data_IF_643396661149
#
_entry.id   IF_643396661149
#
_cell.length_a   1.000
_cell.length_b   1.000
_cell.length_c   1.000
_cell.angle_alpha   90.00
_cell.angle_beta   90.00
_cell.angle_gamma   90.00
#
_symmetry.space_group_name_H-M   'P 1'
#
loop_
_entity.id
_entity.type
_entity.pdbx_description
1 polymer ?
#
# COMPACT_ATOMS: atom_id res chain seq x y z
N UNK A 1 -1.04 -27.94 1.45
CA UNK A 1 -1.57 -26.78 2.31
C UNK A 1 -0.86 -25.72 1.32
N UNK A 2 -1.64 -24.44 0.86
CA UNK A 2 -1.16 -23.47 0.08
C UNK A 2 -0.31 -22.28 1.09
N UNK A 3 1.22 -22.20 0.97
CA UNK A 3 1.91 -21.64 2.14
C UNK A 3 2.26 -20.38 1.17
N UNK A 4 1.99 -19.12 1.30
CA UNK A 4 1.97 -17.90 -0.10
C UNK A 4 3.60 -17.88 0.11
N UNK A 5 4.54 -17.85 1.63
CA UNK A 5 5.41 -17.97 1.87
C UNK A 5 6.42 -19.18 1.81
N UNK A 6 7.50 -19.69 2.10
CA UNK A 6 8.26 -20.84 2.71
C UNK A 6 8.72 -20.41 4.00
N UNK A 7 8.92 -19.15 4.58
CA UNK A 7 9.07 -19.42 5.84
C UNK A 7 8.28 -19.19 6.62
N UNK A 8 8.69 -19.69 8.28
CA UNK A 8 7.55 -20.06 8.91
C UNK A 8 7.22 -18.51 9.82
N UNK A 9 7.91 -17.11 9.65
CA UNK A 9 7.59 -15.84 9.87
C UNK A 9 6.30 -15.35 9.64
N UNK A 10 5.77 -14.42 10.54
CA UNK A 10 4.57 -13.72 10.08
C UNK A 10 4.34 -13.06 8.71
N UNK A 11 3.21 -13.61 8.09
CA UNK A 11 2.94 -12.94 6.53
C UNK A 11 1.77 -11.64 7.17
N UNK A 12 2.04 -10.80 5.89
CA UNK A 12 0.71 -10.47 5.75
C UNK A 12 0.48 -10.45 4.18
N UNK A 13 -1.32 -9.63 4.03
CA UNK A 13 -1.67 -9.51 2.71
C UNK A 13 -2.52 -8.37 2.71
N UNK A 14 -3.00 -7.72 1.45
CA UNK A 14 -3.61 -6.90 1.22
C UNK A 14 -4.22 -7.22 -0.35
N UNK A 15 -5.97 -7.13 -0.51
CA UNK A 15 -6.10 -7.45 -1.90
C UNK A 15 -5.42 -5.72 -2.74
N UNK A 16 -5.64 -5.95 -4.09
CA UNK A 16 -5.30 -4.85 -4.71
C UNK A 16 -6.84 -4.76 -5.44
N UNK A 17 -6.50 -2.74 -6.26
CA UNK A 17 -7.84 -3.10 -7.10
C UNK A 17 -8.36 -3.83 -7.74
N UNK A 18 -7.45 -4.55 -8.56
CA UNK A 18 -7.86 -5.93 -9.71
C UNK A 18 -8.18 -7.02 -8.97
N UNK A 19 -8.30 -7.03 -7.88
CA UNK A 19 -8.35 -8.62 -6.77
C UNK A 19 -7.35 -9.28 -7.06
N UNK A 20 -6.13 -8.85 -7.10
CA UNK A 20 -5.18 -9.63 -6.62
C UNK A 20 -4.42 -9.88 -5.02
N UNK A 21 -4.14 -11.01 -4.66
CA UNK A 21 -3.33 -10.31 -3.26
C UNK A 21 -1.90 -10.30 -3.45
N UNK A 22 -1.62 -9.14 -2.16
CA UNK A 22 -0.51 -8.46 -2.41
C UNK A 22 0.18 -9.06 -1.27
N UNK A 23 1.35 -10.11 -0.97
CA UNK A 23 1.66 -10.32 0.21
C UNK A 23 3.09 -10.01 0.36
N UNK A 24 3.59 -10.52 1.56
CA UNK A 24 4.85 -9.79 2.14
C UNK A 24 5.01 -10.75 3.38
N UNK A 25 5.70 -11.55 3.44
CA UNK A 25 6.96 -12.62 4.27
C UNK A 25 7.66 -13.00 3.98
N UNK A 26 8.62 -14.05 4.36
CA UNK A 26 9.88 -14.95 4.28
C UNK A 26 10.13 -15.69 3.46
N UNK A 27 11.19 -15.62 2.93
CA UNK A 27 11.88 -16.88 2.51
C UNK A 27 11.71 -17.98 3.28
N UNK A 28 12.34 -19.26 3.21
CA UNK A 28 12.85 -20.28 4.30
C UNK A 28 14.10 -19.82 4.77
N UNK A 29 15.04 -19.33 3.79
CA UNK A 29 15.96 -18.77 4.56
C UNK A 29 16.33 -17.51 4.94
N UNK A 30 14.86 -17.45 5.71
CA UNK A 30 15.14 -15.99 6.30
C UNK A 30 14.95 -14.32 5.87
N UNK A 31 15.23 -14.39 4.70
CA UNK A 31 15.05 -13.36 3.85
C UNK A 31 13.57 -12.49 3.60
N UNK A 32 13.48 -11.26 4.06
CA UNK A 32 11.94 -10.91 3.24
C UNK A 32 11.82 -10.85 1.83
N UNK A 33 10.61 -11.12 1.50
CA UNK A 33 10.03 -11.30 -0.03
C UNK A 33 9.21 -10.87 -0.04
N UNK A 34 8.44 -10.25 -1.29
CA UNK A 34 7.39 -10.16 -1.67
C UNK A 34 6.42 -11.24 -3.19
N UNK A 35 5.08 -11.14 -2.81
CA UNK A 35 4.53 -12.28 -3.88
C UNK A 35 2.94 -11.09 -4.31
N UNK A 36 2.73 -11.49 -5.49
CA UNK A 36 1.49 -11.14 -6.06
C UNK A 36 1.02 -12.47 -6.33
N UNK A 37 -0.16 -12.46 -5.73
CA UNK A 37 -1.05 -13.95 -6.29
C UNK A 37 -2.29 -13.45 -6.74
N UNK A 38 -2.67 -14.60 -7.96
CA UNK A 38 -4.26 -14.65 -8.58
C UNK A 38 -4.99 -15.65 -7.69
N UNK A 39 -6.25 -14.87 -6.97
CA UNK A 39 -7.01 -15.85 -6.24
C UNK A 39 -7.47 -16.89 -6.57
N UNK A 40 -7.42 -16.38 -8.34
CA UNK A 40 -8.45 -17.72 -9.42
C UNK A 40 -7.08 -18.83 -9.38
N UNK A 41 -6.05 -18.61 -9.85
CA UNK A 41 -4.65 -19.77 -9.93
C UNK A 41 -3.62 -19.18 -8.32
N UNK A 42 -3.61 -20.14 -7.29
CA UNK A 42 -3.35 -19.95 -6.38
C UNK A 42 -1.43 -21.07 -6.25
N UNK A 43 -1.68 -21.55 -6.85
CA UNK A 43 -0.77 -22.55 -7.00
C UNK A 43 0.54 -22.40 -7.71
N UNK A 44 1.03 -20.91 -8.34
CA UNK A 44 1.78 -20.14 -8.58
C UNK A 44 1.48 -18.57 -8.49
N UNK A 45 2.69 -17.68 -8.01
CA UNK A 45 2.86 -16.36 -8.12
C UNK A 45 2.91 -16.00 -9.36
N UNK A 46 1.83 -14.94 -9.13
CA UNK A 46 2.33 -13.99 -11.13
C UNK A 46 3.61 -13.07 -10.53
N UNK A 47 4.08 -12.98 -9.63
CA UNK A 47 5.34 -12.29 -9.13
C UNK A 47 5.78 -12.43 -7.74
N UNK A 48 6.98 -12.96 -7.45
CA UNK A 48 7.93 -13.24 -6.39
C UNK A 48 8.74 -12.27 -6.45
N UNK A 49 9.10 -11.60 -5.53
CA UNK A 49 10.50 -11.08 -5.35
C UNK A 49 11.45 -11.03 -3.68
N UNK A 50 12.66 -11.27 -4.00
CA UNK A 50 13.52 -11.45 -2.34
C UNK A 50 13.83 -9.99 -2.22
N UNK A 51 13.54 -9.80 -0.93
CA UNK A 51 14.09 -8.34 -0.77
C UNK A 51 16.04 -8.26 0.05
N UNK A 52 15.54 -8.52 1.45
CA UNK A 52 16.71 -8.17 1.93
C UNK A 52 16.63 -9.22 3.58
N UNK A 53 17.96 -9.29 4.03
CA UNK A 53 17.95 -10.54 5.03
C UNK A 53 17.56 -9.51 6.95
N UNK A 54 16.51 -8.82 6.98
CA UNK A 54 16.05 -7.93 7.58
C UNK A 54 14.93 -8.69 8.72
N UNK A 55 14.81 -8.48 9.86
CA UNK A 55 13.65 -9.57 10.73
C UNK A 55 12.45 -9.06 11.25
N UNK A 56 12.38 -7.78 10.51
CA UNK A 56 11.24 -6.59 10.40
C UNK A 56 10.00 -7.14 9.88
N UNK A 57 8.92 -8.00 10.42
CA UNK A 57 7.83 -7.88 9.56
C UNK A 57 7.49 -6.51 8.82
N UNK A 58 7.42 -6.98 7.47
CA UNK A 58 6.69 -5.94 6.73
C UNK A 58 5.62 -5.55 6.43
N UNK A 59 4.97 -3.83 6.78
CA UNK A 59 3.86 -3.67 6.59
C UNK A 59 3.32 -3.29 4.95
N UNK A 60 2.51 -3.75 4.14
CA UNK A 60 2.07 -3.36 3.03
C UNK A 60 1.11 -2.10 3.09
N UNK A 61 1.25 -1.31 2.50
CA UNK A 61 -0.09 0.02 2.46
C UNK A 61 -0.37 0.47 1.24
N UNK A 62 -1.05 -0.67 0.45
CA UNK A 62 -1.54 -0.24 -1.07
C UNK A 62 -2.33 1.33 -1.13
N UNK A 63 -2.08 1.86 -2.01
CA UNK A 63 -2.60 2.73 -2.33
C UNK A 63 -3.67 2.30 -3.89
N UNK A 64 -5.06 2.17 -3.89
CA UNK A 64 -6.13 1.48 -4.99
C UNK A 64 -5.60 2.48 -6.32
N UNK A 65 -5.76 3.52 -5.52
CA UNK A 65 -5.50 5.15 -7.05
C UNK A 65 -4.24 5.42 -7.56
N UNK A 66 -3.28 4.58 -7.28
CA UNK A 66 -2.22 4.47 -7.84
C UNK A 66 -1.60 3.74 -8.75
N UNK A 67 -2.06 2.70 -8.12
CA UNK A 67 -1.57 0.83 -7.71
C UNK A 67 -0.68 1.18 -7.07
N UNK A 68 -0.02 1.85 -6.21
CA UNK A 68 1.45 1.84 -5.38
C UNK A 68 1.66 0.82 -4.39
N UNK A 69 2.31 0.17 -3.74
CA UNK A 69 2.85 -0.22 -2.32
C UNK A 69 3.59 0.07 -1.94
N UNK A 70 3.31 0.44 -0.43
CA UNK A 70 4.85 1.12 0.31
C UNK A 70 4.80 -0.02 1.35
N UNK A 71 6.05 -0.47 1.89
CA UNK A 71 6.32 -1.39 2.71
C UNK A 71 7.62 -0.52 3.75
N UNK A 72 6.72 -1.08 4.78
CA UNK A 72 8.02 -0.75 5.84
C UNK A 72 7.54 -1.68 7.28
N UNK A 73 8.79 -2.17 8.05
CA UNK A 73 8.63 -2.57 8.99
C UNK A 73 9.03 -2.43 10.11
N UNK A 74 8.74 -2.71 11.29
CA UNK A 74 9.68 -2.10 12.86
C UNK A 74 10.69 -2.32 12.73
N UNK A 75 11.35 -1.52 13.25
CA UNK A 75 13.00 -1.09 13.38
C UNK A 75 13.77 -0.88 12.03
N UNK A 76 12.81 -0.88 11.01
CA UNK A 76 13.70 -0.29 9.46
C UNK A 76 13.29 1.65 9.54
N UNK A 77 14.71 1.60 8.98
CA UNK A 77 14.32 3.52 9.11
C UNK A 77 14.47 3.86 7.43
N UNK A 78 13.70 3.24 6.77
CA UNK A 78 13.37 3.22 5.38
C UNK A 78 11.97 2.83 4.81
N UNK A 79 11.39 3.46 3.56
CA UNK A 79 10.01 3.45 3.27
C UNK A 79 10.45 2.68 2.27
N UNK A 80 10.38 1.29 1.43
CA UNK A 80 10.39 1.19 0.06
C UNK A 80 8.59 1.04 -0.94
N UNK A 81 8.54 1.11 -2.33
CA UNK A 81 7.55 1.50 -2.89
C UNK A 81 8.04 1.12 -3.62
N UNK A 82 6.89 0.45 -4.45
CA UNK A 82 6.66 -0.41 -5.80
C UNK A 82 5.55 -0.05 -6.76
N UNK A 83 5.09 -0.10 -7.54
CA UNK A 83 4.02 0.37 -8.75
C UNK A 83 3.75 -1.17 -9.28
N UNK A 84 2.47 -1.43 -9.15
CA UNK A 84 1.97 -2.71 -9.41
C UNK A 84 0.95 -2.50 -11.02
N UNK A 85 1.62 -3.39 -12.14
CA UNK A 85 0.91 -3.26 -13.15
C UNK A 85 0.54 -4.36 -13.83
N UNK A 86 -0.12 -4.83 -14.56
CA UNK A 86 0.04 -5.78 -16.00
C UNK A 86 0.73 -5.95 -16.42
N UNK A 87 2.11 -5.26 -16.85
CA UNK A 87 2.99 -5.79 -17.45
C UNK A 87 4.26 -6.14 -16.50
N UNK A 88 4.74 -7.60 -17.24
CA UNK A 88 5.86 -7.93 -16.59
C UNK A 88 7.04 -7.14 -16.10
N UNK A 89 7.88 -7.35 -14.93
CA UNK A 89 7.54 -8.14 -13.91
C UNK A 89 6.41 -7.88 -12.80
N UNK A 90 5.17 -6.98 -13.14
CA UNK A 90 4.12 -7.04 -12.86
C UNK A 90 4.16 -6.15 -11.51
N UNK A 91 5.24 -6.00 -10.33
CA UNK A 91 5.88 -5.63 -8.62
C UNK A 91 7.11 -4.97 -10.08
N UNK A 92 6.82 -3.70 -10.42
CA UNK A 92 7.89 -2.68 -10.57
C UNK A 92 8.44 -2.13 -8.88
N UNK A 93 9.58 -2.01 -8.79
CA UNK A 93 10.51 -0.96 -7.82
C UNK A 93 10.81 0.15 -8.10
N UNK A 94 9.69 1.13 -7.43
CA UNK A 94 10.49 2.38 -7.73
C UNK A 94 11.18 3.05 -6.89
N UNK A 95 11.15 3.14 -5.86
CA UNK A 95 11.96 4.28 -5.20
C UNK A 95 12.24 3.86 -3.76
N UNK A 96 13.22 4.11 -2.75
CA UNK A 96 12.87 3.91 -0.90
C UNK A 96 13.50 5.76 -0.59
N UNK A 97 12.65 5.99 0.62
CA UNK A 97 12.73 6.67 1.32
C UNK A 97 13.90 6.38 2.44
N UNK A 98 14.74 7.22 2.49
CA UNK A 98 15.74 6.70 3.61
C UNK A 98 15.34 7.64 5.07
N UNK A 99 16.20 7.32 6.15
CA UNK A 99 16.32 8.15 7.63
C UNK A 99 17.32 7.59 8.09
N UNK A 100 17.79 8.00 9.19
CA UNK A 100 18.95 7.35 10.27
C UNK A 100 18.30 6.58 11.51
N UNK A 101 16.65 7.35 11.63
CA UNK A 101 16.00 6.31 12.82
C UNK A 101 15.09 5.65 12.28
N UNK A 102 15.23 4.33 13.06
CA UNK A 102 14.34 3.71 13.30
C UNK A 102 12.98 3.67 14.03
N UNK A 103 11.66 3.26 12.40
CA UNK A 103 10.10 3.34 12.86
C UNK A 103 9.72 2.04 14.02
N UNK A 104 9.04 2.80 15.06
CA UNK A 104 8.62 2.00 16.21
C UNK A 104 7.35 1.80 15.57
N UNK A 105 6.53 2.26 14.52
CA UNK A 105 5.26 2.36 14.08
C UNK A 105 5.28 3.07 13.13
N UNK A 106 4.01 2.83 12.06
CA UNK A 106 3.35 3.60 11.15
C UNK A 106 2.02 3.74 10.72
N UNK A 107 1.60 5.14 10.43
CA UNK A 107 -0.13 5.79 10.40
C UNK A 107 0.42 6.12 9.11
N UNK A 108 -0.69 5.71 7.85
CA UNK A 108 -1.43 6.09 6.60
C UNK A 108 -2.23 6.91 6.88
N UNK A 109 -2.19 8.26 5.93
CA UNK A 109 -3.49 9.35 5.58
C UNK A 109 -4.38 8.93 4.65
N UNK A 110 -5.72 8.55 4.80
CA UNK A 110 -6.57 8.29 3.95
C UNK A 110 -6.36 9.55 3.11
N UNK A 111 -6.92 9.21 1.56
CA UNK A 111 -6.77 10.42 0.79
C UNK A 111 -7.61 11.49 0.99
N UNK A 112 -8.47 11.72 1.58
CA UNK A 112 -8.96 12.68 1.71
C UNK A 112 -8.53 13.79 2.59
N UNK A 113 -6.86 13.11 3.53
CA UNK A 113 -6.22 14.15 4.27
C UNK A 113 -4.98 14.48 3.74
N UNK A 114 -4.59 13.96 2.36
CA UNK A 114 -4.27 14.87 1.33
C UNK A 114 -3.74 16.27 0.85
N UNK A 115 -2.51 16.78 1.16
CA UNK A 115 -2.69 17.94 0.13
C UNK A 115 -2.69 18.18 -1.58
N UNK A 116 -3.89 18.08 -2.05
CA UNK A 116 -3.48 17.80 -3.50
C UNK A 116 -2.93 18.64 -4.73
N UNK A 117 -3.07 20.25 -3.69
CA UNK A 117 -1.98 21.05 -3.99
C UNK A 117 -0.73 21.23 -4.57
N UNK A 118 0.28 20.03 -3.26
CA UNK A 118 1.18 20.14 -3.76
C UNK A 118 1.58 18.90 -4.07
N UNK A 119 0.81 18.05 -5.21
CA UNK A 119 0.84 16.80 -5.48
C UNK A 119 1.22 15.77 -4.73
N UNK A 120 1.07 15.89 -3.23
CA UNK A 120 0.96 15.06 -2.00
C UNK A 120 0.18 13.57 -2.71
N UNK A 121 0.94 12.64 -2.61
CA UNK A 121 -0.05 10.97 -3.22
C UNK A 121 0.00 10.40 -1.61
N UNK A 122 0.87 10.65 -0.96
CA UNK A 122 0.64 9.86 0.04
C UNK A 122 1.05 10.12 1.64
N UNK A 123 1.06 10.37 2.78
CA UNK A 123 1.11 10.75 3.64
C UNK A 123 1.51 9.90 4.74
N UNK A 124 3.01 9.23 5.11
CA UNK A 124 3.03 8.16 6.35
C UNK A 124 3.14 9.47 8.02
N UNK A 125 2.72 8.81 9.02
CA UNK A 125 2.86 8.97 10.49
C UNK A 125 4.03 8.40 10.75
N UNK A 126 5.11 8.59 11.36
CA UNK A 126 6.33 7.39 11.38
C UNK A 126 6.15 8.12 13.08
N UNK A 127 6.38 7.13 13.69
CA UNK A 127 6.17 6.65 15.20
C UNK A 127 7.92 6.63 15.30
N UNK A 128 8.41 7.10 16.37
CA UNK A 128 9.93 7.36 16.78
C UNK A 128 10.15 6.78 18.29
N UNK A 129 10.65 6.64 18.92
CA UNK A 129 10.20 6.60 20.43
C UNK A 129 9.67 7.39 21.46
N UNK A 130 9.85 8.77 20.84
CA UNK A 130 9.27 9.89 21.65
C UNK A 130 8.60 10.96 20.81
N UNK A 131 8.41 10.81 19.11
CA UNK A 131 7.97 11.78 18.26
C UNK A 131 6.56 11.16 17.27
N UNK A 132 6.06 11.56 16.88
CA UNK A 132 5.60 11.11 15.59
C UNK A 132 5.74 12.03 14.71
N UNK A 133 6.03 11.59 13.53
CA UNK A 133 6.71 12.72 12.27
C UNK A 133 6.31 12.28 10.94
N UNK A 134 5.36 13.50 10.57
CA UNK A 134 5.17 13.36 8.93
C UNK A 134 5.78 13.57 7.70
N UNK A 135 5.90 12.06 7.10
CA UNK A 135 6.72 12.35 5.25
C UNK A 135 5.82 11.96 4.54
N UNK A 136 5.49 12.98 3.81
CA UNK A 136 5.14 13.38 2.53
C UNK A 136 5.60 12.84 1.58
N UNK A 137 4.73 11.97 0.49
CA UNK A 137 5.12 11.51 -0.79
C UNK A 137 4.85 12.16 -1.68
N UNK A 138 5.36 12.95 -2.61
CA UNK A 138 4.63 13.61 -3.39
C UNK A 138 5.28 13.23 -4.98
N UNK A 139 4.71 13.45 -5.67
CA UNK A 139 5.01 13.34 -7.26
C UNK A 139 5.26 14.90 -8.01
N UNK A 140 6.72 15.06 -8.27
CA UNK A 140 7.41 16.41 -8.36
C UNK A 140 6.44 17.35 -9.87
N UNK A 141 5.42 17.38 -9.85
CA UNK A 141 4.85 18.31 -10.79
C UNK A 141 4.67 19.97 -10.83
N UNK A 142 4.97 20.47 -11.63
CA UNK A 142 5.54 21.79 -12.21
C UNK A 142 3.83 22.53 -12.73
N UNK A 143 2.78 22.43 -11.81
CA UNK A 143 1.94 23.19 -11.91
C UNK A 143 0.97 23.28 -10.90
N UNK A 144 0.28 24.50 -11.25
CA UNK A 144 -0.44 24.73 -9.80
C UNK A 144 -2.07 24.45 -10.31
N UNK A 145 -2.16 23.79 -11.34
CA UNK A 145 -3.81 22.87 -11.80
C UNK A 145 -4.06 21.50 -11.01
N UNK A 146 -5.02 20.86 -10.53
CA UNK A 146 -5.31 19.76 -10.05
C UNK A 146 -4.72 18.72 -11.05
N UNK A 147 -4.03 18.22 -10.27
CA UNK A 147 -3.87 17.08 -11.36
C UNK A 147 -4.84 15.37 -11.45
N UNK A 148 -5.54 15.53 -12.41
CA UNK A 148 -6.61 14.28 -12.43
C UNK A 148 -5.81 12.81 -12.71
N UNK A 149 -4.80 13.47 -13.04
CA UNK A 149 -4.51 11.89 -13.00
C UNK A 149 -3.93 11.44 -12.11
N UNK A 150 -3.41 12.10 -11.18
CA UNK A 150 -2.90 11.83 -9.73
C UNK A 150 -3.96 10.85 -8.41
N UNK A 151 -5.02 11.72 -8.91
CA UNK A 151 -6.54 12.41 -8.34
C UNK A 151 -7.54 11.78 -8.78
N UNK A 152 -7.88 10.62 -9.12
CA UNK A 152 -9.28 9.57 -9.63
C UNK A 152 -10.47 10.06 -8.44
N UNK A 153 -11.33 10.31 -8.64
CA UNK A 153 -12.36 9.66 -7.55
C UNK A 153 -11.87 8.47 -6.65
N UNK A 154 -11.97 8.89 -5.38
CA UNK A 154 -11.65 8.16 -4.21
C UNK A 154 -13.05 7.79 -3.91
N UNK A 155 -13.17 6.72 -2.31
CA UNK A 155 -13.86 6.77 -1.52
C UNK A 155 -13.71 7.31 -0.38
N UNK A 156 -15.69 8.14 -0.80
CA UNK A 156 -16.14 9.13 0.21
C UNK A 156 -15.77 8.91 1.77
N UNK A 157 -16.49 9.41 2.64
CA UNK A 157 -16.96 9.31 3.58
C UNK A 157 -18.67 8.25 4.08
N UNK A 158 -18.88 8.22 3.09
CA UNK A 158 -20.59 7.77 3.25
C UNK A 158 -20.63 6.43 2.61
N UNK A 159 -21.39 5.49 3.61
CA UNK A 159 -21.60 4.38 3.57
C UNK A 159 -22.16 4.29 2.07
N UNK A 160 -22.01 2.99 0.84
CA UNK A 160 -22.72 2.59 0.15
C UNK A 160 -23.54 1.38 0.52
N UNK A 161 -23.47 1.14 1.56
CA UNK A 161 -24.53 -0.11 2.26
C UNK A 161 -25.14 0.35 3.41
N UNK A 162 -26.53 0.23 4.01
CA UNK A 162 -26.27 -0.56 5.21
C UNK A 162 -26.25 -1.32 5.55
N UNK A 163 -26.13 -1.49 7.30
CA UNK A 163 -25.57 -3.07 7.67
C UNK A 163 -26.46 -3.97 7.43
N UNK A 164 -27.75 -4.51 7.37
CA UNK A 164 -28.62 -5.17 6.80
C UNK A 164 -28.94 -5.86 5.90
N UNK A 165 -28.26 -4.56 4.89
CA UNK A 165 -28.58 -4.73 3.20
C UNK A 165 -27.46 -5.65 3.20
N UNK A 166 -26.04 -5.29 3.66
CA UNK A 166 -24.92 -6.06 3.37
C UNK A 166 -24.84 -7.44 3.67
N UNK A 167 -25.75 -7.88 5.04
CA UNK A 167 -26.21 -8.62 5.96
C UNK A 167 -26.68 -9.84 4.95
N UNK A 168 -27.91 -9.09 4.45
CA UNK A 168 -28.98 -10.06 3.74
C UNK A 168 -27.67 -10.56 1.85
N UNK A 169 -26.50 -9.72 1.73
CA UNK A 169 -25.90 -10.52 0.74
C UNK A 169 -25.68 -9.53 -0.44
N UNK A 170 -26.06 -7.90 -0.14
CA UNK A 170 -25.89 -6.85 -1.53
C UNK A 170 -24.52 -6.77 -0.94
N UNK A 171 -24.39 -6.56 -2.11
CA UNK A 171 -22.68 -5.53 -2.45
C UNK A 171 -22.88 -4.38 -3.37
N UNK A 172 -22.06 -3.53 -2.94
CA UNK A 172 -22.07 -2.54 -3.64
C UNK A 172 -20.63 -1.93 -4.16
N UNK A 173 -20.14 -0.84 -4.62
CA UNK A 173 -19.12 -0.35 -4.74
C UNK A 173 -18.93 1.03 -3.73
N UNK A 174 -18.04 1.32 -3.44
CA UNK A 174 -17.91 2.37 -2.59
C UNK A 174 -18.19 4.20 -3.47
N UNK A 175 -18.96 4.74 -2.67
CA UNK A 175 -19.37 5.77 -3.10
C UNK A 175 -18.53 6.64 -3.24
N UNK A 176 -18.08 7.16 -4.74
CA UNK A 176 -16.62 7.97 -4.56
C UNK A 176 -17.00 9.31 -4.78
N UNK A 177 -15.90 10.46 -4.15
CA UNK A 177 -15.87 11.66 -4.26
C UNK A 177 -14.60 12.18 -4.94
N UNK A 178 -14.86 13.37 -5.37
CA UNK A 178 -13.65 14.53 -5.97
C UNK A 178 -12.85 15.27 -4.97
N UNK A 179 -11.56 15.10 -4.83
CA UNK A 179 -10.68 15.98 -4.32
C UNK A 179 -10.43 16.92 -4.82
N UNK A 180 -10.99 17.31 -6.19
CA UNK A 180 -10.61 18.59 -6.38
C UNK A 180 -10.86 19.98 -5.56
N UNK A 181 -12.32 19.59 -5.08
CA UNK A 181 -13.14 21.07 -4.20
C UNK A 181 -12.62 21.26 -2.66
N UNK A 182 -11.55 20.39 -2.69
CA UNK A 182 -10.92 20.18 -1.18
C UNK A 182 -12.16 19.53 0.22
N UNK A 183 -11.73 19.68 0.63
CA UNK A 183 -13.04 18.90 1.88
C UNK A 183 -13.57 20.14 2.96
#
# INVERSE_FOLDING_TARGET
RLAAHEGMRPMRAVFTREGQIFTTGFTRMSQRELGLWDPKNFEEPIALQEMDTSNGVLLPFYDPDSSIVYLCGKGDSSIRYFEITEEAPYVHYLSTYSSKEPQRGMGFMPKRGLDVSKCEIARFYKLHERKCEPIVMTVPRKSDLFQDDLYPDTPGPEPALEADEWLAGKDAEPLLVSLRDGY
#
